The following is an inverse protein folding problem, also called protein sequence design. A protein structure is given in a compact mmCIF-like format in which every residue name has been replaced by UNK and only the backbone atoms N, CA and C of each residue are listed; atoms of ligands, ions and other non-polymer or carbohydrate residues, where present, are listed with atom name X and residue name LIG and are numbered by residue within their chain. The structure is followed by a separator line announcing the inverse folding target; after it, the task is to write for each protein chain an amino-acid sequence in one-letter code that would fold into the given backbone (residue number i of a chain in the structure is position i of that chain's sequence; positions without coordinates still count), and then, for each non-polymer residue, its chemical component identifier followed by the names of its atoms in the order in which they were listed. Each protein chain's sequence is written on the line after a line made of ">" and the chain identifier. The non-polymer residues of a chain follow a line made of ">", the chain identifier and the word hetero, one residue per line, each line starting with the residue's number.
data_IF_098658135429
#
_entry.id   IF_098658135429
#
_cell.length_a   1.000
_cell.length_b   1.000
_cell.length_c   1.000
_cell.angle_alpha   90.00
_cell.angle_beta   90.00
_cell.angle_gamma   90.00
#
_symmetry.space_group_name_H-M   'P 1'
#
loop_
_entity.id
_entity.type
_entity.pdbx_description
1 polymer ?
#
# COMPACT_ATOMS: atom_id res chain seq x y z
N UNK A 1 -8.44 -15.36 5.69
CA UNK A 1 -8.88 -14.75 4.14
C UNK A 1 -7.90 -15.03 3.48
N UNK A 2 -6.51 -14.42 3.62
CA UNK A 2 -5.47 -14.77 3.24
C UNK A 2 -4.92 -16.14 2.26
N UNK A 3 -5.35 -16.98 3.40
CA UNK A 3 -4.87 -18.42 3.13
C UNK A 3 -6.08 -19.10 1.99
N UNK A 4 -7.28 -18.92 2.16
CA UNK A 4 -8.71 -18.59 1.23
C UNK A 4 -8.56 -18.40 -0.13
N UNK A 5 -7.51 -16.77 -0.47
CA UNK A 5 -7.31 -16.53 -1.66
C UNK A 5 -5.99 -17.34 -2.07
N UNK A 6 -4.82 -17.76 -1.30
CA UNK A 6 -3.67 -18.49 -2.13
C UNK A 6 -4.54 -20.06 -2.09
N UNK A 7 -5.12 -20.55 -1.80
CA UNK A 7 -6.28 -21.85 -1.95
C UNK A 7 -7.02 -21.76 -3.55
N UNK A 8 -7.47 -20.77 -3.45
CA UNK A 8 -8.73 -20.65 -4.70
C UNK A 8 -7.81 -19.82 -5.46
N UNK A 9 -6.99 -19.50 -5.46
CA UNK A 9 -6.13 -18.64 -6.75
C UNK A 9 -4.79 -18.61 -7.24
N UNK A 10 -3.93 -19.42 -6.30
CA UNK A 10 -2.23 -19.69 -6.10
C UNK A 10 -2.51 -20.93 -6.59
N UNK A 11 -1.14 -20.65 -7.31
CA UNK A 11 -0.61 -21.74 -7.79
C UNK A 11 -0.24 -23.16 -6.97
N UNK A 12 -0.52 -24.16 -7.27
CA UNK A 12 -0.18 -25.02 -6.22
C UNK A 12 1.27 -25.45 -6.36
N UNK A 13 1.63 -25.88 -4.61
CA UNK A 13 3.06 -25.86 -4.99
C UNK A 13 3.08 -27.33 -4.36
N UNK A 14 2.57 -28.00 -3.42
CA UNK A 14 2.43 -29.49 -2.69
C UNK A 14 1.95 -29.45 -1.84
N UNK A 15 2.10 -30.64 -1.06
CA UNK A 15 1.72 -30.91 0.68
C UNK A 15 2.69 -30.81 1.52
N UNK A 16 2.82 -30.37 2.70
CA UNK A 16 3.39 -30.17 3.70
C UNK A 16 2.52 -31.00 5.17
N UNK A 17 3.02 -31.95 5.33
CA UNK A 17 2.14 -32.58 6.90
C UNK A 17 0.47 -33.27 6.09
N UNK A 18 0.15 -33.52 4.74
CA UNK A 18 -0.96 -33.83 4.21
C UNK A 18 -1.60 -32.54 4.28
N UNK A 19 -1.16 -31.08 4.59
CA UNK A 19 -2.01 -30.19 3.93
C UNK A 19 -1.63 -29.60 2.34
N UNK A 20 -2.39 -29.23 1.33
CA UNK A 20 -2.50 -28.63 0.16
C UNK A 20 -1.48 -27.52 0.31
N UNK A 21 -0.50 -26.82 -0.15
CA UNK A 21 0.23 -25.88 -0.12
C UNK A 21 0.10 -24.73 -1.54
N UNK A 22 -0.42 -23.69 -1.39
CA UNK A 22 -0.49 -22.65 -2.96
C UNK A 22 0.25 -21.30 -2.42
N UNK A 23 0.46 -20.86 -3.90
CA UNK A 23 1.19 -19.73 -3.29
C UNK A 23 0.35 -18.34 -3.56
N UNK A 24 1.31 -17.32 -3.08
CA UNK A 24 0.25 -16.30 -3.91
C UNK A 24 -0.26 -15.68 -5.12
N UNK A 25 -1.58 -15.64 -5.11
CA UNK A 25 -2.00 -15.30 -6.79
C UNK A 25 -1.15 -14.63 -7.25
N UNK A 26 -1.41 -14.51 -8.55
CA UNK A 26 -0.83 -13.74 -9.42
C UNK A 26 -1.72 -12.09 -9.91
N UNK A 27 -1.47 -11.03 -10.12
CA UNK A 27 -2.24 -10.56 -10.53
C UNK A 27 -3.42 -10.81 -11.73
N UNK A 28 -3.11 -11.55 -12.83
CA UNK A 28 -3.85 -11.96 -13.96
C UNK A 28 -4.66 -13.34 -13.25
N UNK A 29 -4.58 -14.48 -12.50
CA UNK A 29 -5.41 -15.16 -11.90
C UNK A 29 -6.08 -14.37 -10.91
N UNK A 30 -6.21 -13.02 -10.76
CA UNK A 30 -7.44 -12.09 -10.11
C UNK A 30 -8.32 -11.53 -11.21
N UNK A 31 -8.11 -11.35 -12.54
CA UNK A 31 -8.59 -10.83 -13.46
C UNK A 31 -9.65 -11.62 -13.97
N UNK A 32 -10.03 -12.39 -13.79
CA UNK A 32 -11.14 -12.78 -14.39
C UNK A 32 -12.58 -12.28 -13.94
N UNK A 33 -13.80 -12.09 -14.51
CA UNK A 33 -15.00 -11.74 -14.52
C UNK A 33 -15.76 -11.77 -13.17
N UNK A 34 -15.67 -12.94 -12.81
CA UNK A 34 -16.21 -14.32 -12.04
C UNK A 34 -15.13 -13.54 -10.04
N UNK A 35 -13.84 -13.05 -10.31
CA UNK A 35 -13.84 -13.18 -9.14
C UNK A 35 -13.70 -12.26 -8.52
N UNK A 36 -14.29 -10.91 -8.23
CA UNK A 36 -15.18 -10.56 -7.05
C UNK A 36 -15.86 -11.22 -6.39
N UNK A 37 -17.08 -11.73 -7.04
CA UNK A 37 -17.96 -12.29 -6.79
C UNK A 37 -18.23 -13.66 -6.03
N UNK A 38 -17.23 -14.33 -6.32
CA UNK A 38 -16.43 -15.60 -5.58
C UNK A 38 -15.61 -14.98 -4.39
N UNK A 39 -15.08 -14.18 -4.64
CA UNK A 39 -14.30 -13.45 -3.38
C UNK A 39 -15.47 -13.10 -2.04
N UNK A 40 -16.18 -12.63 -2.58
CA UNK A 40 -17.81 -12.10 -1.93
C UNK A 40 -18.72 -13.36 -0.50
N UNK A 41 -18.60 -14.21 -1.69
CA UNK A 41 -18.74 -15.56 -1.46
C UNK A 41 -17.74 -16.31 -0.40
N UNK A 42 -16.51 -16.24 -0.51
CA UNK A 42 -15.57 -16.83 0.22
C UNK A 42 -15.44 -15.57 1.70
N UNK A 43 -15.98 -14.65 1.84
CA UNK A 43 -16.29 -13.74 3.39
C UNK A 43 -15.43 -12.58 3.07
N UNK A 44 -14.89 -12.22 1.84
CA UNK A 44 -14.04 -10.51 1.60
C UNK A 44 -15.06 -9.76 1.91
N UNK A 45 -16.15 -9.76 1.96
CA UNK A 45 -17.08 -8.67 1.86
C UNK A 45 -16.85 -7.87 0.71
N UNK A 46 -16.88 -6.32 1.11
CA UNK A 46 -16.70 -5.13 0.74
C UNK A 46 -15.11 -4.92 0.15
N UNK A 47 -13.84 -5.79 0.66
CA UNK A 47 -13.00 -5.89 -0.26
C UNK A 47 -12.15 -6.75 -0.95
N UNK A 48 -13.59 -7.72 -1.77
CA UNK A 48 -13.93 -8.14 -2.83
C UNK A 48 -13.40 -7.48 -3.94
N UNK A 49 -14.60 -6.27 -4.29
CA UNK A 49 -14.14 -4.73 -5.08
C UNK A 49 -12.71 -4.28 -5.23
N UNK A 50 -11.95 -4.32 -4.50
CA UNK A 50 -10.75 -3.92 -4.45
C UNK A 50 -9.53 -4.62 -4.56
N UNK A 51 -9.96 -5.77 -4.52
CA UNK A 51 -9.05 -6.85 -4.49
C UNK A 51 -9.00 -6.75 -6.55
N UNK A 52 -10.01 -7.05 -6.97
CA UNK A 52 -10.54 -7.77 -8.00
C UNK A 52 -9.82 -6.77 -9.12
N UNK A 53 -10.35 -4.83 -8.73
CA UNK A 53 -10.15 -3.52 -9.31
C UNK A 53 -8.61 -3.62 -8.78
N UNK A 54 -8.06 -3.69 -8.36
CA UNK A 54 -6.17 -3.93 -8.51
C UNK A 54 -6.00 -4.72 -8.87
N UNK A 55 -6.33 -5.76 -9.26
CA UNK A 55 -5.58 -6.93 -10.03
C UNK A 55 -5.40 -6.75 -11.56
N UNK A 56 -6.61 -6.17 -11.77
CA UNK A 56 -7.37 -5.53 -13.00
C UNK A 56 -6.43 -4.37 -13.93
N UNK A 57 -6.25 -3.56 -12.84
CA UNK A 57 -5.29 -2.48 -13.60
C UNK A 57 -4.10 -3.29 -13.69
N UNK A 58 -3.67 -3.63 -12.20
CA UNK A 58 -2.08 -4.09 -12.45
C UNK A 58 -1.56 -4.71 -13.63
N UNK A 59 -2.81 -5.85 -14.15
CA UNK A 59 -2.84 -7.07 -15.09
C UNK A 59 -2.57 -5.98 -16.24
N UNK A 60 -3.83 -5.43 -16.52
CA UNK A 60 -3.75 -4.38 -17.91
C UNK A 60 -3.27 -2.95 -18.17
N UNK A 61 -3.46 -2.54 -17.45
CA UNK A 61 -3.53 -1.21 -17.14
C UNK A 61 -1.96 -0.39 -17.32
N UNK A 62 -1.01 -1.35 -16.05
CA UNK A 62 0.15 -0.94 -15.58
C UNK A 62 1.21 -1.77 -16.61
N UNK A 63 2.80 -0.81 -16.77
CA UNK A 63 3.80 -1.94 -17.50
C UNK A 63 4.16 -3.26 -16.81
N UNK A 64 4.85 -3.60 -17.38
CA UNK A 64 5.38 -4.93 -16.81
C UNK A 64 6.61 -4.11 -15.59
N UNK A 65 6.38 -5.15 -14.44
CA UNK A 65 7.44 -4.77 -13.54
C UNK A 65 7.04 -3.23 -12.69
N UNK A 66 5.60 -2.92 -13.09
CA UNK A 66 5.72 -1.37 -12.51
C UNK A 66 5.59 -1.15 -11.24
N UNK A 67 5.34 -1.94 -9.95
CA UNK A 67 5.29 -1.98 -8.63
C UNK A 67 7.05 -1.87 -8.53
N UNK A 68 7.73 -3.53 -8.86
CA UNK A 68 9.17 -3.31 -8.36
C UNK A 68 10.04 -2.03 -9.19
N UNK A 69 9.53 -1.14 -10.05
CA UNK A 69 9.73 0.44 -10.05
C UNK A 69 9.64 1.37 -8.97
N UNK A 70 8.60 1.04 -8.11
CA UNK A 70 8.39 1.72 -6.99
C UNK A 70 9.67 1.58 -5.64
N UNK A 71 10.01 0.49 -6.04
CA UNK A 71 11.03 0.06 -4.95
C UNK A 71 12.28 0.99 -4.48
N UNK A 72 12.77 0.63 -3.19
CA UNK A 72 13.69 1.13 -2.90
C UNK A 72 14.84 0.84 -3.48
N UNK A 73 15.83 1.51 -4.22
CA UNK A 73 17.21 0.71 -4.99
C UNK A 73 18.50 0.46 -4.33
N UNK A 74 17.93 1.04 -2.65
CA UNK A 74 19.17 0.79 -1.77
C UNK A 74 18.60 -0.91 -1.17
N UNK A 75 17.11 -1.30 -1.50
CA UNK A 75 16.81 -2.69 -1.46
C UNK A 75 15.95 -3.43 -2.10
N UNK A 76 16.69 -3.80 -2.97
CA UNK A 76 16.49 -4.77 -4.58
C UNK A 76 15.62 -5.81 -4.04
N UNK A 77 14.49 -6.65 -4.63
CA UNK A 77 14.23 -7.93 -4.60
C UNK A 77 14.79 -8.89 -4.98
N UNK A 78 14.68 -10.24 -4.42
CA UNK A 78 15.51 -11.22 -4.94
C UNK A 78 14.96 -11.51 -6.17
N UNK A 79 15.79 -11.81 -7.08
CA UNK A 79 15.72 -11.51 -8.60
C UNK A 79 15.53 -10.20 -9.51
N UNK A 80 14.87 -9.24 -8.96
CA UNK A 80 14.70 -8.01 -9.28
C UNK A 80 15.22 -7.31 -10.86
N UNK A 81 14.42 -7.44 -11.75
CA UNK A 81 15.28 -6.62 -12.92
C UNK A 81 15.77 -5.31 -12.87
N UNK A 82 16.95 -4.90 -13.03
CA UNK A 82 17.02 -3.54 -12.46
C UNK A 82 16.10 -2.84 -13.44
N UNK A 83 15.42 -1.53 -12.67
CA UNK A 83 15.06 -0.78 -13.73
C UNK A 83 15.86 0.14 -14.19
N UNK A 84 16.28 0.16 -15.84
CA UNK A 84 17.18 1.00 -16.19
C UNK A 84 17.03 2.31 -16.74
N UNK A 85 16.39 2.78 -16.55
CA UNK A 85 15.45 4.23 -16.92
C UNK A 85 16.51 5.10 -16.14
N UNK A 86 17.14 4.84 -14.87
CA UNK A 86 18.36 5.81 -14.28
C UNK A 86 17.24 7.04 -13.25
N UNK A 87 15.88 7.41 -13.20
CA UNK A 87 14.67 7.37 -12.38
C UNK A 87 15.16 6.55 -11.03
N UNK A 88 15.32 7.47 -10.11
CA UNK A 88 15.39 6.69 -8.68
C UNK A 88 14.02 7.00 -8.09
N UNK A 89 13.13 6.24 -7.73
CA UNK A 89 11.59 6.43 -7.12
C UNK A 89 11.91 6.60 -5.76
N UNK A 90 11.14 7.56 -5.25
CA UNK A 90 11.15 8.42 -3.54
C UNK A 90 9.71 7.28 -2.76
N UNK A 91 10.27 7.16 -1.71
CA UNK A 91 9.23 7.27 -0.81
C UNK A 91 8.03 7.57 -1.29
N UNK A 92 8.07 8.93 -1.79
CA UNK A 92 7.07 9.71 -1.56
C UNK A 92 6.10 9.31 -2.61
N UNK A 93 6.91 9.13 -4.02
CA UNK A 93 6.48 8.66 -5.11
C UNK A 93 5.53 7.18 -5.35
N UNK A 94 6.32 6.27 -4.70
CA UNK A 94 6.11 5.35 -3.83
C UNK A 94 4.53 5.29 -3.64
N UNK A 95 4.59 5.98 -2.41
CA UNK A 95 2.94 6.50 -1.89
C UNK A 95 2.28 6.61 -2.64
N UNK A 96 2.55 8.04 -3.28
CA UNK A 96 1.17 8.84 -4.31
C UNK A 96 0.96 7.60 -5.20
N UNK A 97 1.86 6.76 -5.56
CA UNK A 97 1.77 6.05 -6.60
C UNK A 97 0.81 5.12 -6.37
N UNK A 98 0.59 4.38 -4.86
CA UNK A 98 -0.03 3.42 -4.33
C UNK A 98 -1.24 4.01 -4.16
N UNK A 99 -1.62 5.23 -3.58
CA UNK A 99 -2.71 6.06 -3.19
C UNK A 99 -3.47 5.96 -4.62
N UNK A 100 -3.10 5.60 -6.08
CA UNK A 100 -4.02 5.60 -6.82
C UNK A 100 -4.58 4.56 -7.19
N UNK A 101 -4.25 3.20 -6.01
CA UNK A 101 -5.29 1.74 -6.09
C UNK A 101 -6.30 2.09 -5.58
N UNK A 102 -7.54 1.25 -6.28
CA UNK A 102 -8.90 1.22 -5.35
C UNK A 102 -9.10 0.70 -4.26
N UNK A 103 -8.99 1.25 -3.12
CA UNK A 103 -8.77 0.95 -1.80
C UNK A 103 -7.79 0.92 -1.59
N UNK A 104 -7.10 1.11 -1.77
CA UNK A 104 -5.69 1.50 -1.10
C UNK A 104 -5.63 3.24 -0.28
N UNK A 105 -5.57 3.40 0.92
CA UNK A 105 -5.49 4.82 1.58
C UNK A 105 -4.23 4.79 2.81
N UNK A 106 -3.78 5.82 2.82
CA UNK A 106 -2.70 6.31 3.28
C UNK A 106 -1.85 4.85 4.62
N UNK A 107 -2.33 4.53 5.06
CA UNK A 107 -2.11 3.59 6.17
C UNK A 107 -1.74 2.58 5.28
N UNK A 108 -2.96 1.64 4.21
CA UNK A 108 -1.86 0.59 3.36
C UNK A 108 -0.86 0.81 2.65
N UNK A 109 -0.97 2.26 1.91
CA UNK A 109 0.14 2.47 0.88
C UNK A 109 1.59 2.58 1.74
N UNK A 110 1.70 2.96 2.89
CA UNK A 110 3.08 2.93 3.74
C UNK A 110 3.37 1.90 4.83
N UNK A 111 1.72 0.73 4.44
CA UNK A 111 2.16 -1.12 4.87
C UNK A 111 3.29 -1.02 3.79
N UNK A 112 2.73 -1.26 2.54
CA UNK A 112 3.71 -1.38 1.82
C UNK A 112 4.79 -1.14 1.08
N UNK A 113 4.65 0.44 1.41
CA UNK A 113 6.54 0.82 1.05
C UNK A 113 7.11 0.22 2.34
N UNK A 114 6.82 0.31 3.56
CA UNK A 114 7.75 -0.33 4.77
C UNK A 114 7.94 -1.77 4.65
N UNK A 115 7.02 -2.85 4.21
CA UNK A 115 7.21 -3.90 4.39
C UNK A 115 7.39 -4.59 2.78
N UNK A 116 7.06 -3.77 1.96
CA UNK A 116 6.79 -4.59 0.40
C UNK A 116 8.26 -3.80 -0.33
N UNK A 117 8.39 -2.83 -0.34
CA UNK A 117 9.33 -2.24 -1.16
C UNK A 117 10.36 -1.55 -0.50
N UNK A 118 10.65 -1.78 0.94
CA UNK A 118 12.35 -1.44 1.42
C UNK A 118 12.28 -0.02 2.05
N UNK A 119 11.19 0.71 1.99
CA UNK A 119 11.32 2.32 2.20
C UNK A 119 10.91 2.15 4.09
N UNK A 120 12.49 2.41 4.66
CA UNK A 120 12.52 2.04 6.15
C UNK A 120 11.92 3.50 6.98
N UNK A 121 11.76 4.57 5.94
CA UNK A 121 11.45 5.80 6.24
C UNK A 121 10.22 5.84 6.90
N UNK A 122 8.86 5.03 6.13
CA UNK A 122 7.30 4.81 5.81
C UNK A 122 7.35 4.23 7.35
N UNK A 123 5.99 5.07 8.23
CA UNK A 123 5.42 4.72 9.24
C UNK A 123 4.01 4.52 9.18
N UNK A 124 3.63 3.46 8.90
CA UNK A 124 1.81 3.14 8.58
C UNK A 124 1.39 3.45 9.74
N UNK A 125 0.45 4.84 9.93
CA UNK A 125 -0.53 5.32 11.23
C UNK A 125 -2.00 4.81 10.86
N UNK A 126 -1.79 3.55 12.37
CA UNK A 126 -3.65 3.67 12.51
C UNK A 126 -4.19 3.84 13.89
N UNK A 127 -5.11 3.56 13.99
CA UNK A 127 -5.26 3.52 15.46
C UNK A 127 -5.00 3.31 16.32
N UNK A 128 -4.40 2.42 16.46
CA UNK A 128 -3.57 1.82 17.70
C UNK A 128 -2.03 3.10 17.89
N UNK A 129 -1.27 2.93 16.13
CA UNK A 129 -0.63 3.72 16.39
C UNK A 129 -0.35 5.09 16.82
N UNK A 130 -1.27 5.60 16.37
CA UNK A 130 -2.26 7.06 16.83
C UNK A 130 -2.54 7.13 17.98
N UNK A 131 -2.90 6.06 18.98
CA UNK A 131 -3.29 6.30 20.32
C UNK A 131 -1.99 5.93 21.27
N UNK A 132 -0.82 5.33 20.81
CA UNK A 132 0.61 5.24 21.69
C UNK A 132 0.96 6.52 21.41
N UNK A 133 0.62 7.63 20.12
CA UNK A 133 1.49 8.51 19.99
C UNK A 133 0.89 9.95 20.44
N UNK A 134 -0.26 9.65 21.04
CA UNK A 134 -1.20 10.40 22.15
C UNK A 134 -0.82 10.21 23.23
N UNK A 135 -1.19 8.94 23.38
CA UNK A 135 -0.89 8.22 25.06
C UNK A 135 0.63 8.69 25.51
N UNK A 136 1.53 8.38 24.71
CA UNK A 136 2.69 8.58 25.25
C UNK A 136 3.45 9.73 24.81
N UNK A 137 4.00 9.89 23.74
CA UNK A 137 4.08 11.52 23.08
C UNK A 137 3.45 12.99 23.27
N UNK A 138 2.02 12.70 23.64
CA UNK A 138 1.27 13.73 23.78
C UNK A 138 1.19 14.26 22.46
N UNK A 139 1.18 13.46 21.58
CA UNK A 139 0.85 14.13 19.86
C UNK A 139 0.01 14.42 19.66
N UNK A 140 -0.68 15.72 19.22
CA UNK A 140 -2.25 16.53 19.39
C UNK A 140 -2.99 16.80 20.43
N UNK A 141 -2.52 16.89 21.32
CA UNK A 141 -3.59 17.28 22.50
C UNK A 141 -2.55 18.75 22.07
N UNK A 142 -3.37 19.98 21.89
CA UNK A 142 -3.40 21.10 22.12
C UNK A 142 -3.07 21.79 23.12
N UNK A 143 -1.66 22.22 23.55
CA UNK A 143 -1.90 22.96 25.34
C UNK A 143 -3.26 23.53 26.04
N UNK A 144 -3.30 24.05 27.00
CA UNK A 144 -4.00 24.56 28.01
C UNK A 144 -4.35 26.02 26.53
N UNK A 145 -5.83 26.28 26.18
CA UNK A 145 -6.71 26.94 25.64
C UNK A 145 -6.46 28.19 27.08
N UNK A 146 -4.95 28.94 27.15
CA UNK A 146 -5.24 30.41 28.00
C UNK A 146 -5.08 31.39 26.73
N UNK A 147 -6.03 32.41 26.62
CA UNK A 147 -6.35 33.27 25.33
C UNK A 147 -4.97 34.47 25.18
N UNK A 148 -4.81 34.07 24.11
CA UNK A 148 -4.07 35.28 23.32
C UNK A 148 -4.15 35.31 21.73
N UNK A 149 -4.68 36.83 21.51
CA UNK A 149 -4.78 37.30 19.99
C UNK A 149 -3.27 36.85 19.07
N UNK A 150 -3.39 36.61 18.30
CA UNK A 150 -2.61 36.75 16.90
C UNK A 150 -1.59 36.03 16.40
N UNK A 151 -1.27 35.39 15.65
CA UNK A 151 -0.90 35.94 14.17
C UNK A 151 -1.26 34.81 13.16
N UNK A 152 -2.30 35.17 12.51
CA UNK A 152 -2.09 34.40 11.17
C UNK A 152 -2.89 35.68 9.62
N UNK A 153 -2.03 36.62 9.61
CA UNK A 153 -2.19 37.51 8.28
C UNK A 153 -0.97 37.78 8.08
N UNK A 154 -0.64 37.75 6.71
CA UNK A 154 0.64 38.43 5.61
C UNK A 154 1.81 37.59 5.46
N UNK A 155 1.61 36.16 4.19
CA UNK A 155 2.62 36.37 3.86
C UNK A 155 2.24 36.02 2.10
N UNK A 156 1.66 36.55 1.98
CA UNK A 156 1.21 37.01 0.24
C UNK A 156 1.54 38.14 -0.53
N UNK A 157 2.68 38.58 -0.23
CA UNK A 157 3.02 39.91 -1.32
C UNK A 157 4.77 39.68 -0.81
N UNK A 158 5.37 39.49 -1.93
CA UNK A 158 6.99 39.97 -2.23
C UNK A 158 7.46 38.74 -3.47
N UNK A 159 7.34 39.19 -5.14
CA UNK A 159 7.49 39.09 -6.05
C UNK A 159 7.42 39.92 -6.69
N UNK A 160 7.89 40.99 -6.55
CA UNK A 160 8.46 42.20 -7.19
C UNK A 160 9.31 43.26 -6.72
N UNK A 161 10.87 42.56 -7.49
CA UNK A 161 12.18 43.38 -8.24
C UNK A 161 12.83 42.71 -8.79
#
# INVERSE_FOLDING_TARGET
>A
MVHKLCKHYGTFIGHIDGEAMHDFPTPESLNEKKVEAHLRELGFGYRAKYIAETARIIAQDKPLAWLDSLRNPDFPAFNAVAVVDGSQSTYKDAQAALLSLTGVGPKVADCVCLMGLGWGESVPVDTHVLQIAQRDYRFGKKGPKTITKAINRHNNQKATH
#
